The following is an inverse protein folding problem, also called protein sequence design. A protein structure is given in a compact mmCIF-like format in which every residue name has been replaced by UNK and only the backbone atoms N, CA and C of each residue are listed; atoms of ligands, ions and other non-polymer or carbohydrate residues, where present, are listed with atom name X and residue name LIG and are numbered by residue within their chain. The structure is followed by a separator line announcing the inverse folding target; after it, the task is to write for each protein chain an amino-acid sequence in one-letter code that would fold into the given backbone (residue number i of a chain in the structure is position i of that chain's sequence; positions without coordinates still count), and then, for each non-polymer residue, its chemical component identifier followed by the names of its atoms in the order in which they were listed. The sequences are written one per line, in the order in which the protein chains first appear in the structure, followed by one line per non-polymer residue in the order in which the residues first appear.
data_IF_915131928784
#
_entry.id   IF_915131928784
#
_cell.length_a   1.000
_cell.length_b   1.000
_cell.length_c   1.000
_cell.angle_alpha   90.00
_cell.angle_beta   90.00
_cell.angle_gamma   90.00
#
_symmetry.space_group_name_H-M   'P 1'
#
loop_
_entity.id
_entity.type
_entity.pdbx_description
1 polymer ?
#
# COMPACT_ATOMS: atom_id res chain seq x y z
N UNK A 1 -14.66 1.87 -13.66
CA UNK A 1 -14.82 3.22 -13.46
C UNK A 1 -13.93 3.50 -14.90
N UNK A 2 -13.99 4.53 -16.05
CA UNK A 2 -13.64 4.90 -16.69
C UNK A 2 -14.08 6.45 -16.75
N UNK A 3 -13.66 7.57 -15.87
CA UNK A 3 -14.13 8.60 -15.65
C UNK A 3 -12.50 9.34 -15.63
N UNK A 4 -12.83 10.27 -16.91
CA UNK A 4 -11.06 11.12 -17.10
C UNK A 4 -10.35 10.04 -17.42
N UNK A 5 -9.29 10.60 -16.37
CA UNK A 5 -7.87 9.41 -16.96
C UNK A 5 -8.03 8.28 -15.79
N UNK A 6 -8.80 8.35 -15.07
CA UNK A 6 -9.43 7.32 -14.13
C UNK A 6 -9.22 5.76 -14.44
N UNK A 7 -8.70 4.88 -14.53
CA UNK A 7 -9.08 3.79 -14.73
C UNK A 7 -8.74 2.68 -13.12
N UNK A 8 -10.30 2.15 -12.88
CA UNK A 8 -10.38 1.49 -11.64
C UNK A 8 -11.70 0.82 -11.71
N UNK A 9 -11.74 -0.30 -10.92
CA UNK A 9 -12.72 -0.78 -10.79
C UNK A 9 -13.63 -0.68 -9.07
N UNK A 10 -14.75 -0.24 -9.11
CA UNK A 10 -15.26 -0.16 -7.67
C UNK A 10 -16.64 -1.11 -7.55
N UNK A 11 -15.77 -2.17 -6.23
CA UNK A 11 -17.02 -2.61 -5.64
C UNK A 11 -17.48 -2.34 -4.74
N UNK A 12 -19.40 -2.14 -5.09
CA UNK A 12 -19.91 -1.91 -3.63
C UNK A 12 -20.60 -2.92 -2.96
N UNK A 13 -20.72 -2.81 -1.81
CA UNK A 13 -21.54 -4.05 -0.44
C UNK A 13 -23.24 -3.67 -0.82
N UNK A 14 -24.22 -4.52 -1.56
CA UNK A 14 -25.15 -4.60 -1.14
C UNK A 14 -26.22 -4.23 0.08
N UNK A 15 -27.01 -3.08 -0.02
CA UNK A 15 -27.65 -2.49 1.10
C UNK A 15 -28.14 -1.06 0.39
N UNK A 16 -28.38 -0.32 1.73
CA UNK A 16 -28.86 1.37 0.85
C UNK A 16 -27.56 2.15 1.04
N UNK A 17 -26.86 1.86 1.69
CA UNK A 17 -25.32 2.99 1.60
C UNK A 17 -26.05 3.83 2.52
N UNK A 18 -24.56 4.86 2.51
CA UNK A 18 -23.81 5.00 1.81
C UNK A 18 -22.18 4.21 2.38
N UNK A 19 -21.57 3.76 1.84
CA UNK A 19 -20.73 2.62 2.58
C UNK A 19 -19.31 3.72 2.59
N UNK A 20 -18.12 3.15 3.89
CA UNK A 20 -17.13 3.89 3.81
C UNK A 20 -16.31 3.37 2.77
N UNK A 21 -15.59 4.35 2.10
CA UNK A 21 -14.82 4.10 0.85
C UNK A 21 -13.11 4.04 1.58
N UNK A 22 -12.90 3.00 0.19
CA UNK A 22 -11.52 2.80 0.54
C UNK A 22 -10.91 2.49 -1.21
N UNK A 23 -9.65 3.17 -1.29
CA UNK A 23 -8.87 3.07 -2.46
C UNK A 23 -7.80 2.05 -2.13
N UNK A 24 -8.00 0.61 -2.83
CA UNK A 24 -7.16 -0.56 -2.93
C UNK A 24 -6.03 0.13 -4.14
N UNK A 25 -4.65 -0.74 -3.31
CA UNK A 25 -3.65 0.03 -4.71
C UNK A 25 -2.41 -1.38 -4.09
N UNK A 26 -2.10 -1.85 -5.53
CA UNK A 26 -1.10 -3.23 -5.25
C UNK A 26 -0.10 -2.41 -5.99
N UNK A 27 0.91 -2.98 -5.54
CA UNK A 27 2.97 -2.78 -6.09
C UNK A 27 3.00 -3.10 -7.46
N UNK A 28 4.13 -2.72 -8.20
CA UNK A 28 4.61 -3.33 -9.52
C UNK A 28 4.17 -4.80 -9.65
N UNK A 29 3.49 -4.46 -11.36
CA UNK A 29 3.06 -5.64 -11.74
C UNK A 29 2.52 -5.06 -12.85
N UNK A 30 1.71 -4.07 -13.03
CA UNK A 30 0.77 -3.04 -13.90
C UNK A 30 -0.46 -4.00 -13.95
N UNK A 31 -1.47 -3.39 -14.66
CA UNK A 31 -2.67 -4.32 -14.65
C UNK A 31 -3.91 -3.68 -13.70
N UNK A 32 -4.96 -4.42 -13.70
CA UNK A 32 -5.51 -4.40 -12.47
C UNK A 32 -5.90 -5.36 -11.81
N UNK A 33 -5.46 -5.64 -10.24
CA UNK A 33 -6.20 -6.58 -9.30
C UNK A 33 -7.25 -6.38 -8.56
N UNK A 34 -8.15 -6.77 -8.60
CA UNK A 34 -9.66 -6.48 -8.57
C UNK A 34 -9.71 -7.46 -7.06
N UNK A 35 -9.21 -8.47 -6.65
CA UNK A 35 -9.62 -10.17 -6.06
C UNK A 35 -9.41 -9.52 -4.09
N UNK A 36 -8.28 -8.83 -3.61
CA UNK A 36 -8.75 -7.37 -2.72
C UNK A 36 -9.96 -6.97 -2.98
N UNK A 37 -9.76 -6.15 -3.63
CA UNK A 37 -11.25 -5.26 -3.36
C UNK A 37 -12.01 -5.84 -3.28
N UNK A 38 -12.70 -6.52 -4.24
CA UNK A 38 -13.58 -7.36 -4.01
C UNK A 38 -14.26 -8.26 -2.72
N UNK A 39 -13.02 -8.64 -2.62
CA UNK A 39 -13.52 -9.32 -0.87
C UNK A 39 -13.68 -8.52 0.50
N UNK A 40 -12.90 -7.67 -0.28
CA UNK A 40 -12.83 -6.34 1.10
C UNK A 40 -14.61 -5.50 1.25
N UNK A 41 -15.24 -5.42 -0.44
CA UNK A 41 -16.21 -5.04 -0.39
C UNK A 41 -17.26 -5.99 0.05
N UNK A 42 -16.81 -7.22 0.38
CA UNK A 42 -18.33 -8.19 1.06
C UNK A 42 -18.13 -7.63 2.93
N UNK A 43 -17.18 -6.87 3.15
CA UNK A 43 -16.99 -6.95 4.58
C UNK A 43 -17.59 -5.00 4.60
N UNK A 44 -17.91 -4.50 4.03
CA UNK A 44 -19.51 -3.30 4.02
C UNK A 44 -18.51 -1.87 3.60
N UNK A 45 -17.32 -2.37 2.66
CA UNK A 45 -16.65 -1.44 2.42
C UNK A 45 -16.91 -0.81 0.99
N UNK A 46 -16.90 -0.14 0.36
CA UNK A 46 -17.29 0.61 -1.14
C UNK A 46 -15.50 0.67 -1.68
N UNK A 47 -15.28 -0.43 -2.54
CA UNK A 47 -13.57 -0.36 -2.36
C UNK A 47 -13.18 -0.30 -4.28
N UNK A 48 -12.31 0.81 -3.85
CA UNK A 48 -12.14 0.53 -5.87
C UNK A 48 -10.66 0.54 -5.42
N UNK A 49 -10.63 -0.63 -6.36
CA UNK A 49 -9.29 -1.03 -7.31
C UNK A 49 -8.60 -0.08 -8.33
N UNK A 50 -7.92 0.46 -7.88
CA UNK A 50 -7.24 1.29 -9.04
C UNK A 50 -6.17 1.44 -9.89
N UNK A 51 -5.76 0.98 -10.86
CA UNK A 51 -5.04 0.56 -11.53
C UNK A 51 -4.05 2.34 -11.96
N UNK A 52 -3.01 2.51 -12.04
CA UNK A 52 -2.06 3.27 -12.37
C UNK A 52 -1.06 3.40 -13.43
N UNK A 53 -0.92 2.21 -14.03
CA UNK A 53 0.06 1.55 -15.23
C UNK A 53 0.01 0.49 -15.50
N UNK A 54 0.25 0.68 -17.01
CA UNK A 54 0.20 -0.55 -17.68
C UNK A 54 -1.17 -1.71 -17.90
N UNK A 55 -1.87 -0.67 -18.15
CA UNK A 55 -3.57 -1.10 -17.95
C UNK A 55 -4.05 -0.33 -18.86
N UNK A 56 -4.79 -0.84 -20.10
CA UNK A 56 -5.93 0.40 -20.60
C UNK A 56 -4.89 1.09 -22.11
N UNK A 57 -5.08 2.53 -21.40
CA UNK A 57 -4.90 3.72 -21.62
C UNK A 57 -3.97 4.31 -20.69
N UNK A 58 -3.69 3.59 -20.46
CA UNK A 58 -2.47 4.39 -19.23
C UNK A 58 -1.05 4.16 -19.49
N UNK A 59 0.18 5.11 -18.99
CA UNK A 59 1.40 4.80 -19.36
C UNK A 59 1.71 3.67 -19.05
N UNK A 60 2.52 3.16 -19.72
CA UNK A 60 3.00 1.51 -20.12
C UNK A 60 3.81 1.45 -18.65
N UNK A 61 4.66 2.42 -18.09
CA UNK A 61 6.02 2.61 -17.50
C UNK A 61 5.06 3.34 -16.17
N UNK A 62 6.42 3.10 -15.04
CA UNK A 62 6.14 4.01 -13.66
C UNK A 62 7.55 5.00 -13.49
N UNK A 63 8.02 5.58 -14.54
CA UNK A 63 8.90 6.33 -14.31
C UNK A 63 9.06 7.90 -13.84
N UNK A 64 7.81 8.09 -14.01
CA UNK A 64 7.03 9.60 -13.42
C UNK A 64 5.45 9.36 -12.93
N UNK A 65 5.33 9.40 -11.51
CA UNK A 65 3.63 9.29 -11.24
C UNK A 65 3.66 11.00 -10.18
N UNK A 66 2.50 10.96 -11.55
CA UNK A 66 2.12 12.05 -10.93
C UNK A 66 0.67 12.14 -9.72
N UNK A 67 0.73 12.66 -8.52
CA UNK A 67 -0.07 12.51 -7.53
C UNK A 67 -1.63 12.82 -7.91
N UNK A 68 -1.24 13.83 -8.81
CA UNK A 68 -2.89 14.65 -9.51
C UNK A 68 -3.58 13.57 -9.85
N UNK A 69 -2.72 12.40 -10.44
CA UNK A 69 -3.58 10.88 -11.11
C UNK A 69 -4.61 10.34 -9.83
N UNK A 70 -4.09 10.24 -8.00
CA UNK A 70 -4.25 9.67 -7.50
C UNK A 70 -5.15 10.77 -6.52
N UNK A 71 -5.04 12.16 -6.99
CA UNK A 71 -6.32 13.33 -6.36
C UNK A 71 -7.48 12.63 -7.21
N UNK A 72 -7.17 12.62 -8.31
CA UNK A 72 -8.62 12.97 -8.97
C UNK A 72 -9.71 11.55 -9.20
N UNK A 73 -8.69 9.98 -8.44
CA UNK A 73 -9.54 9.07 -8.25
C UNK A 73 -10.11 9.15 -6.91
N UNK A 74 -9.18 9.64 -5.98
CA UNK A 74 -10.20 9.81 -5.12
C UNK A 74 -11.17 10.73 -4.62
N UNK A 75 -10.81 11.33 -5.09
CA UNK A 75 -12.68 12.42 -5.77
C UNK A 75 -13.65 11.93 -6.31
N UNK A 76 -13.29 11.10 -7.22
CA UNK A 76 -14.45 10.72 -8.23
C UNK A 76 -14.73 9.57 -6.97
N UNK A 77 -14.57 9.33 -6.00
CA UNK A 77 -14.69 8.05 -4.89
C UNK A 77 -15.45 8.51 -4.10
N UNK A 78 -14.80 10.06 -3.88
CA UNK A 78 -15.50 10.63 -2.42
C UNK A 78 -17.16 11.74 -3.14
N UNK A 79 -17.14 11.90 -4.03
CA UNK A 79 -17.92 12.10 -5.27
C UNK A 79 -19.26 10.90 -5.58
N UNK A 80 -18.90 9.58 -5.58
CA UNK A 80 -20.18 8.96 -5.91
C UNK A 80 -20.87 8.69 -4.78
N UNK A 81 -22.29 8.37 -4.97
CA UNK A 81 -24.01 8.62 -4.10
C UNK A 81 -23.72 7.76 -2.68
N UNK A 82 -22.78 6.40 -3.21
CA UNK A 82 -22.84 5.44 -2.07
C UNK A 82 -21.57 5.33 -1.68
N UNK A 83 -21.05 6.29 -1.13
CA UNK A 83 -19.92 6.56 -0.49
C UNK A 83 -19.63 7.86 0.51
N UNK A 84 -19.34 7.95 1.86
CA UNK A 84 -20.24 8.26 3.10
C UNK A 84 -19.17 9.57 2.86
N UNK A 85 -17.97 9.63 2.88
CA UNK A 85 -17.11 10.95 2.97
C UNK A 85 -17.03 11.00 4.65
N UNK A 86 -16.52 11.67 5.14
CA UNK A 86 -15.81 13.10 4.29
C UNK A 86 -14.66 12.71 4.23
N UNK A 87 -13.74 11.60 4.27
CA UNK A 87 -12.79 11.18 3.88
C UNK A 87 -12.59 9.32 3.54
N UNK A 88 -11.15 9.30 2.49
CA UNK A 88 -11.40 7.65 2.25
C UNK A 88 -10.12 7.49 3.38
N UNK A 89 -10.35 5.73 3.05
CA UNK A 89 -9.13 4.85 3.16
C UNK A 89 -8.58 4.79 2.14
N UNK A 90 -6.87 4.54 2.25
CA UNK A 90 -5.92 3.40 1.60
C UNK A 90 -5.64 2.56 1.68
N UNK A 91 -5.56 1.42 1.14
CA UNK A 91 -4.92 -0.02 1.81
C UNK A 91 -3.93 -0.08 0.45
N UNK A 92 -2.71 -0.43 0.69
CA UNK A 92 -1.74 -0.14 -0.17
C UNK A 92 -1.00 -1.52 0.10
N UNK A 93 -0.27 -2.39 -0.51
CA UNK A 93 0.66 -3.30 -0.51
C UNK A 93 1.85 -2.79 -1.59
N UNK A 94 3.42 -3.16 -0.90
CA UNK A 94 4.30 -2.69 -1.52
C UNK A 94 4.49 -1.55 -2.51
N UNK A 95 4.57 -1.40 -3.32
CA UNK A 95 4.53 0.14 -4.14
C UNK A 95 3.54 0.57 -4.02
N UNK A 96 2.50 -0.24 -3.89
CA UNK A 96 0.49 0.79 -3.38
C UNK A 96 0.55 1.59 -2.20
N UNK A 97 1.59 1.12 -1.23
CA UNK A 97 1.81 1.22 0.18
C UNK A 97 2.71 2.79 0.05
N UNK A 98 3.58 2.39 -0.74
CA UNK A 98 4.28 3.99 -0.58
C UNK A 98 3.57 4.43 -1.52
N UNK A 99 2.41 4.71 -2.45
CA UNK A 99 1.59 5.57 -2.93
C UNK A 99 0.96 6.08 -2.01
N UNK A 100 0.32 5.53 -1.14
CA UNK A 100 -0.45 5.62 0.51
C UNK A 100 -0.01 6.41 0.95
N UNK A 101 1.52 6.15 1.06
CA UNK A 101 2.46 6.95 2.25
C UNK A 101 2.07 8.76 1.57
N UNK A 102 2.49 8.54 0.25
CA UNK A 102 2.77 9.77 -0.76
C UNK A 102 1.02 10.40 -0.99
N UNK A 103 0.63 9.33 -0.99
CA UNK A 103 -1.37 10.08 -1.29
C UNK A 103 -1.50 10.69 -0.09
N UNK A 104 -1.06 10.31 1.46
CA UNK A 104 -1.44 10.85 2.51
C UNK A 104 -0.69 12.03 2.84
N UNK A 105 0.54 12.32 2.63
CA UNK A 105 1.22 13.64 2.92
C UNK A 105 1.09 14.61 1.89
N UNK A 106 0.30 14.26 0.85
CA UNK A 106 0.29 15.89 -0.46
C UNK A 106 -0.82 15.97 -1.02
N UNK A 107 -1.85 14.99 -0.24
CA UNK A 107 -3.30 15.36 -0.73
C UNK A 107 -4.36 15.13 0.66
N UNK A 108 -5.15 15.83 0.31
CA UNK A 108 -6.21 15.96 1.35
C UNK A 108 -7.34 15.23 1.33
N UNK A 109 -8.11 15.02 2.26
CA UNK A 109 -9.32 13.69 2.65
C UNK A 109 -8.74 12.06 2.74
N UNK A 110 -7.86 12.16 3.00
CA UNK A 110 -7.33 10.83 3.45
C UNK A 110 -7.47 10.40 4.75
N UNK A 111 -8.24 9.48 5.75
CA UNK A 111 -8.84 9.41 6.53
C UNK A 111 -7.92 8.47 7.68
N UNK A 112 -7.43 7.24 6.81
CA UNK A 112 -7.16 6.45 7.21
C UNK A 112 -5.96 5.23 6.02
N UNK A 113 -4.53 5.28 6.71
CA UNK A 113 -4.26 4.31 5.71
C UNK A 113 -3.10 2.92 6.29
N UNK A 114 -4.18 1.91 5.74
CA UNK A 114 -2.98 0.84 6.00
C UNK A 114 -2.17 0.01 4.94
N UNK A 115 -0.98 0.28 5.59
CA UNK A 115 0.56 0.18 4.59
C UNK A 115 0.99 -1.25 4.76
N UNK A 116 0.60 -2.00 3.82
CA UNK A 116 1.63 -3.69 3.79
C UNK A 116 3.09 -3.51 3.35
N UNK A 117 3.83 -3.92 3.82
CA UNK A 117 5.30 -4.00 3.61
C UNK A 117 5.58 -2.89 2.27
N UNK A 118 5.08 -1.27 2.46
CA UNK A 118 5.19 -0.25 1.77
C UNK A 118 6.77 0.45 2.58
N UNK A 119 7.25 0.83 1.48
CA UNK A 119 8.93 1.53 1.60
C UNK A 119 8.25 2.76 1.85
N UNK A 120 9.06 3.34 2.99
CA UNK A 120 8.59 5.18 3.12
C UNK A 120 9.57 6.54 2.12
N UNK A 121 9.99 5.37 1.57
CA UNK A 121 10.99 6.16 0.27
C UNK A 121 10.44 5.92 -1.24
N UNK A 122 10.40 6.87 -2.11
CA UNK A 122 10.18 6.62 -3.30
C UNK A 122 10.91 5.69 -4.22
N UNK A 123 10.74 3.99 -4.58
CA UNK A 123 11.56 3.20 -5.12
C UNK A 123 11.21 3.12 -6.81
N UNK A 124 12.41 3.56 -7.62
CA UNK A 124 12.25 2.71 -9.20
C UNK A 124 11.24 3.89 -9.82
N UNK A 125 10.43 5.13 -9.35
CA UNK A 125 10.22 6.21 -10.04
C UNK A 125 10.44 7.20 -9.45
N UNK A 126 10.18 8.62 -10.14
CA UNK A 126 9.82 10.20 -9.02
C UNK A 126 8.58 9.75 -8.97
N UNK A 127 8.05 10.57 -8.10
CA UNK A 127 6.69 10.79 -7.35
C UNK A 127 6.95 12.49 -7.94
N UNK A 128 6.10 13.14 -8.49
CA UNK A 128 5.65 14.10 -8.17
C UNK A 128 3.86 14.75 -7.87
N UNK A 129 4.04 15.73 -7.12
CA UNK A 129 3.31 16.68 -7.04
C UNK A 129 3.28 17.88 -7.47
N UNK A 130 2.71 18.61 -8.17
CA UNK A 130 3.31 20.45 -8.53
C UNK A 130 4.23 20.07 -9.07
N UNK A 131 4.59 21.48 -7.92
CA UNK A 131 6.15 21.88 -8.32
C UNK A 131 6.81 20.63 -7.38
N UNK A 132 6.47 19.91 -6.21
CA UNK A 132 7.44 18.50 -5.48
C UNK A 132 7.66 17.35 -6.05
N UNK A 133 9.22 17.13 -6.27
CA UNK A 133 9.82 15.87 -6.64
C UNK A 133 10.60 15.40 -5.68
N UNK A 134 9.81 14.22 -5.57
CA UNK A 134 10.58 13.46 -4.82
C UNK A 134 11.40 12.06 -5.55
N UNK A 135 12.90 12.17 -5.95
CA UNK A 135 13.36 11.12 -6.70
C UNK A 135 13.47 10.06 -6.32
N UNK A 136 13.42 9.05 -6.84
CA UNK A 136 13.69 7.14 -6.51
C UNK A 136 15.17 7.43 -5.76
N UNK A 137 14.97 6.68 -4.64
CA UNK A 137 15.89 6.11 -3.62
C UNK A 137 17.00 5.36 -4.67
N UNK A 138 18.37 5.44 -4.59
CA UNK A 138 19.31 4.55 -5.10
C UNK A 138 19.57 3.18 -5.17
N UNK A 139 20.26 2.69 -5.92
CA UNK A 139 20.28 1.09 -5.88
C UNK A 139 21.72 0.79 -6.35
N UNK A 140 22.13 -0.64 -5.21
CA UNK A 140 23.31 -0.41 -5.53
C UNK A 140 23.37 -2.16 -5.87
N UNK A 141 23.61 -2.75 -6.80
CA UNK A 141 23.98 -4.12 -7.32
C UNK A 141 24.26 -4.76 -7.06
N UNK A 142 25.85 -4.27 -5.96
CA UNK A 142 26.65 -5.11 -5.39
C UNK A 142 26.44 -5.62 -3.84
N UNK A 143 25.33 -5.51 -3.65
CA UNK A 143 24.27 -5.60 -2.75
C UNK A 143 23.72 -6.47 -2.67
N UNK A 144 23.38 -6.97 -4.00
CA UNK A 144 22.37 -7.97 -3.95
C UNK A 144 23.48 -9.49 -4.03
N UNK A 145 22.25 -10.65 -3.43
CA UNK A 145 23.13 -11.69 -2.72
C UNK A 145 22.67 -12.61 -3.71
N UNK A 146 22.83 -14.20 -4.13
CA UNK A 146 22.28 -15.27 -4.73
C UNK A 146 21.90 -16.04 -3.76
N UNK A 147 21.17 -16.74 -3.46
CA UNK A 147 20.97 -18.08 -3.22
C UNK A 147 21.63 -18.92 -3.45
N UNK A 148 21.49 -20.22 -2.79
CA UNK A 148 22.25 -21.53 -3.14
C UNK A 148 21.68 -22.16 -4.49
N UNK A 149 20.19 -21.55 -4.90
CA UNK A 149 19.40 -22.22 -6.14
C UNK A 149 19.18 -21.22 -6.98
N UNK A 150 20.61 -20.23 -6.96
CA UNK A 150 20.54 -19.22 -8.40
C UNK A 150 19.41 -18.45 -8.58
N UNK A 151 18.74 -17.96 -7.32
CA UNK A 151 17.48 -16.97 -7.30
C UNK A 151 18.37 -15.63 -6.64
N UNK A 152 17.51 -14.44 -6.92
CA UNK A 152 18.22 -13.12 -6.21
C UNK A 152 17.82 -12.79 -4.92
N UNK A 153 18.61 -12.44 -3.72
CA UNK A 153 17.97 -11.87 -2.85
C UNK A 153 18.24 -9.99 -2.84
N UNK A 154 17.40 -9.54 -3.45
CA UNK A 154 17.30 -8.27 -3.14
C UNK A 154 17.53 -7.35 -2.17
N UNK A 155 17.08 -7.64 -0.82
CA UNK A 155 16.28 -7.00 0.19
C UNK A 155 17.19 -5.85 0.79
N UNK A 156 18.91 -6.09 0.50
CA UNK A 156 20.06 -4.93 0.38
C UNK A 156 20.21 -3.96 -0.62
N UNK A 157 19.56 -4.08 -1.88
CA UNK A 157 20.05 -3.67 -3.07
C UNK A 157 19.78 -1.98 -3.57
N UNK A 158 18.85 -1.43 -2.41
CA UNK A 158 18.36 0.09 -2.11
C UNK A 158 19.51 0.56 -0.82
N UNK A 159 19.74 1.81 -1.62
CA UNK A 159 20.57 2.20 -0.77
C UNK A 159 19.47 3.14 0.51
N UNK A 160 20.41 3.34 1.91
CA UNK A 160 19.88 3.98 3.05
C UNK A 160 19.84 4.85 2.89
N UNK A 161 18.38 5.75 2.73
CA UNK A 161 17.99 6.42 2.70
C UNK A 161 18.28 7.98 3.88
N UNK A 162 18.59 7.37 4.76
CA UNK A 162 19.39 8.40 6.01
C UNK A 162 20.24 8.98 5.65
N UNK A 163 20.90 8.93 4.53
CA UNK A 163 22.69 9.29 4.37
C UNK A 163 22.80 10.02 2.96
N UNK A 164 23.53 10.93 3.04
CA UNK A 164 23.70 10.95 1.36
C UNK A 164 22.60 11.81 0.41
N UNK A 165 22.90 11.50 -0.54
CA UNK A 165 21.77 12.69 -1.88
C UNK A 165 20.50 11.42 -1.54
N UNK A 166 20.06 10.34 -1.35
CA UNK A 166 19.14 9.63 -0.95
C UNK A 166 18.25 10.20 0.09
N UNK A 167 18.49 11.21 0.91
CA UNK A 167 17.94 11.86 1.57
C UNK A 167 16.70 12.05 1.43
N UNK A 168 16.41 12.81 -0.18
CA UNK A 168 16.11 13.50 -0.78
C UNK A 168 14.87 12.70 -1.66
N UNK A 169 14.81 11.11 -1.33
CA UNK A 169 13.93 10.39 -1.94
C UNK A 169 12.32 9.67 -0.53
N UNK A 170 13.03 10.31 0.44
CA UNK A 170 11.78 10.20 1.75
C UNK A 170 10.55 10.97 1.26
N UNK A 171 9.47 10.03 1.68
CA UNK A 171 8.03 10.49 1.46
C UNK A 171 7.70 11.52 2.79
N UNK A 172 7.61 12.78 2.90
CA UNK A 172 7.15 13.53 3.94
C UNK A 172 5.78 13.27 5.02
N UNK A 173 6.12 11.86 5.43
CA UNK A 173 5.10 11.74 6.46
C UNK A 173 4.51 12.43 7.21
N UNK A 174 5.53 13.03 7.90
CA UNK A 174 5.17 14.31 8.67
C UNK A 174 4.22 15.42 8.44
N UNK A 175 3.63 15.65 7.46
CA UNK A 175 2.97 16.60 6.51
C UNK A 175 1.14 15.93 6.78
N UNK A 176 1.34 14.50 7.30
CA UNK A 176 -0.02 13.76 7.02
C UNK A 176 -0.94 14.21 8.54
N UNK A 177 -2.17 14.11 8.35
CA UNK A 177 -2.92 13.69 9.76
C UNK A 177 -3.55 12.25 9.66
N UNK A 178 -3.27 11.51 8.59
CA UNK A 178 -3.93 10.21 8.56
C UNK A 178 -3.70 9.43 9.93
N UNK A 179 -4.57 8.61 10.07
CA UNK A 179 -4.17 7.54 10.80
C UNK A 179 -3.79 6.49 10.09
N UNK A 180 -2.32 5.91 10.45
CA UNK A 180 -1.78 4.53 10.10
C UNK A 180 -1.71 3.28 10.64
N UNK A 181 -2.02 2.47 10.29
CA UNK A 181 -1.36 0.71 10.28
C UNK A 181 -0.45 0.27 9.48
N UNK A 182 0.55 -0.04 9.77
CA UNK A 182 1.22 -0.80 9.33
C UNK A 182 1.43 -2.83 9.55
N UNK A 183 1.48 -3.06 8.29
CA UNK A 183 1.80 -4.51 8.46
C UNK A 183 2.78 -4.82 8.13
N UNK A 184 3.31 -5.75 8.32
CA UNK A 184 4.50 -5.82 8.24
C UNK A 184 5.55 -7.23 8.28
N UNK A 185 5.98 -8.12 6.99
CA UNK A 185 6.72 -9.10 7.02
C UNK A 185 8.05 -9.25 7.19
N UNK A 186 7.94 -9.72 8.57
CA UNK A 186 9.66 -9.42 9.15
C UNK A 186 10.27 -10.71 8.35
N UNK A 187 10.10 -11.13 7.62
CA UNK A 187 10.68 -11.80 6.46
C UNK A 187 11.09 -11.43 5.25
N UNK A 188 10.29 -10.34 5.03
CA UNK A 188 10.10 -9.73 3.56
C UNK A 188 11.82 -9.07 2.91
N UNK A 189 11.96 -10.34 1.55
CA UNK A 189 13.27 -10.32 1.34
C UNK A 189 12.86 -9.47 -0.18
N UNK A 190 11.91 -8.52 -0.36
CA UNK A 190 11.79 -7.51 -1.60
C UNK A 190 12.86 -6.10 -0.85
N UNK A 191 12.62 -5.54 -0.09
CA UNK A 191 12.98 -4.66 0.92
C UNK A 191 12.76 -4.45 2.18
N UNK A 192 13.29 -3.60 3.22
CA UNK A 192 12.97 -3.93 4.76
C UNK A 192 12.08 -2.80 5.15
N UNK A 193 10.84 -3.80 4.94
CA UNK A 193 9.67 -3.27 5.46
C UNK A 193 9.65 -3.05 6.86
N UNK A 194 10.35 -3.65 7.92
CA UNK A 194 10.07 -3.30 9.40
C UNK A 194 10.89 -1.86 9.67
N UNK A 195 12.09 -2.05 9.17
CA UNK A 195 13.49 -0.91 9.04
C UNK A 195 12.14 0.85 8.23
N UNK A 196 11.63 0.58 7.37
CA UNK A 196 10.35 1.62 6.72
C UNK A 196 9.37 2.07 7.99
N UNK A 197 8.64 0.77 8.00
CA UNK A 197 7.59 1.35 8.91
C UNK A 197 8.14 2.28 10.72
N UNK A 198 9.67 1.75 10.93
CA UNK A 198 10.41 2.05 11.86
C UNK A 198 10.31 3.52 11.86
N UNK A 199 11.13 3.83 10.66
CA UNK A 199 11.83 5.25 10.24
C UNK A 199 10.25 5.88 10.00
N UNK A 200 9.23 5.73 9.43
CA UNK A 200 8.12 6.32 9.52
C UNK A 200 7.26 6.97 10.80
N UNK A 201 7.56 5.86 11.68
CA UNK A 201 6.60 6.02 13.11
C UNK A 201 7.66 7.23 13.94
N UNK A 202 9.02 7.06 13.54
CA UNK A 202 10.18 7.88 14.13
C UNK A 202 9.58 9.17 13.32
N UNK A 203 9.77 9.33 12.49
CA UNK A 203 9.19 10.63 11.51
C UNK A 203 7.92 11.19 11.94
N UNK A 204 7.29 10.80 12.26
CA UNK A 204 5.90 11.24 12.39
C UNK A 204 5.51 11.76 13.78
N UNK A 205 6.24 10.87 15.00
CA UNK A 205 6.53 11.33 16.48
C UNK A 205 7.73 12.50 16.46
N UNK A 206 8.89 12.46 16.19
CA UNK A 206 9.59 14.07 16.09
C UNK A 206 8.59 14.94 15.50
N UNK A 207 7.44 15.09 14.58
CA UNK A 207 6.91 16.01 14.78
C UNK A 207 5.55 15.79 15.68
N UNK A 208 5.60 15.53 16.42
CA UNK A 208 4.29 15.68 17.66
C UNK A 208 2.91 14.94 16.76
N UNK A 209 3.02 14.02 15.70
CA UNK A 209 2.06 13.03 15.58
C UNK A 209 1.82 11.95 16.41
N UNK A 210 0.41 11.37 16.06
CA UNK A 210 0.45 10.03 16.84
C UNK A 210 1.08 9.12 16.63
N UNK A 211 1.59 8.14 17.35
CA UNK A 211 2.68 6.96 17.07
C UNK A 211 1.51 6.27 16.36
N UNK A 212 1.94 5.64 14.93
CA UNK A 212 1.39 4.73 13.93
C UNK A 212 1.14 3.39 15.13
N UNK A 213 0.39 2.54 14.96
CA UNK A 213 0.20 1.32 15.12
C UNK A 213 1.18 0.21 13.54
N UNK A 214 2.41 -0.13 14.94
CA UNK A 214 2.49 -1.44 13.64
C UNK A 214 2.42 -2.94 13.83
N UNK A 215 2.53 -3.65 13.10
CA UNK A 215 2.01 -5.29 13.93
C UNK A 215 3.12 -5.93 12.82
N UNK A 216 3.79 -6.97 13.29
CA UNK A 216 4.91 -7.17 12.48
C UNK A 216 4.85 -8.86 12.60
N UNK A 217 4.81 -9.44 11.58
CA UNK A 217 4.38 -10.63 11.68
C UNK A 217 5.86 -11.76 11.33
N UNK A 218 6.83 -12.45 12.06
CA UNK A 218 7.69 -13.52 12.21
C UNK A 218 7.38 -14.54 10.74
N UNK A 219 8.88 -14.79 10.38
CA UNK A 219 8.62 -15.94 9.08
C UNK A 219 7.65 -15.45 7.90
N UNK A 220 7.36 -13.73 7.96
CA UNK A 220 6.08 -13.48 6.80
C UNK A 220 7.00 -12.89 5.68
N UNK A 221 6.87 -13.32 4.63
CA UNK A 221 7.39 -12.60 3.33
C UNK A 221 6.60 -11.10 2.85
N UNK A 222 6.93 -10.74 1.67
CA UNK A 222 6.91 -9.53 1.13
C UNK A 222 5.53 -9.68 1.05
N UNK A 223 4.32 -10.79 -0.03
CA UNK A 223 3.58 -10.71 -0.19
C UNK A 223 2.53 -11.13 0.74
N UNK A 224 1.78 -10.32 1.58
CA UNK A 224 0.84 -10.38 2.51
C UNK A 224 -0.45 -10.52 1.45
N UNK A 225 -1.06 -11.12 0.77
CA UNK A 225 -2.31 -11.37 0.28
C UNK A 225 -3.47 -11.72 1.10
N UNK A 226 -4.71 -11.75 0.71
CA UNK A 226 -5.84 -11.83 1.64
C UNK A 226 -5.86 -13.55 1.90
N UNK A 227 -6.86 -13.62 2.84
CA UNK A 227 -6.33 -14.92 3.43
C UNK A 227 -6.47 -16.25 2.33
N UNK A 228 -5.75 -17.55 2.61
CA UNK A 228 -5.47 -18.68 1.99
C UNK A 228 -5.37 -19.00 1.02
N UNK A 229 -4.36 -17.34 0.43
CA UNK A 229 -3.49 -16.92 -0.95
C UNK A 229 -2.28 -18.24 -0.57
N UNK A 230 -1.79 -18.86 -1.60
CA UNK A 230 -0.77 -19.50 -1.21
C UNK A 230 0.82 -19.14 -1.17
N UNK A 231 1.61 -19.15 -0.74
CA UNK A 231 3.20 -18.56 -0.20
C UNK A 231 3.15 -18.77 -1.52
N UNK A 232 3.83 -17.28 -2.85
CA UNK A 232 4.68 -17.75 -3.84
C UNK A 232 6.23 -17.21 -2.81
N UNK A 233 7.18 -18.07 -2.74
CA UNK A 233 8.58 -17.88 -2.35
C UNK A 233 9.47 -17.19 -3.11
N UNK A 234 9.38 -17.28 -4.06
CA UNK A 234 9.45 -16.74 -5.23
C UNK A 234 9.26 -16.73 -6.76
N UNK A 235 9.33 -15.61 -7.44
CA UNK A 235 9.27 -15.14 -8.87
C UNK A 235 10.28 -14.47 -10.10
N UNK A 236 9.38 -13.98 -10.89
CA UNK A 236 9.84 -13.01 -11.92
C UNK A 236 9.94 -11.63 -11.10
N UNK A 237 10.76 -10.63 -10.83
CA UNK A 237 10.14 -9.23 -10.67
C UNK A 237 10.40 -8.53 -11.55
N UNK A 238 9.71 -8.05 -12.23
CA UNK A 238 9.31 -7.11 -13.20
C UNK A 238 10.51 -5.87 -13.19
N UNK A 239 10.63 -5.39 -12.37
CA UNK A 239 11.30 -4.38 -12.37
C UNK A 239 13.05 -4.57 -12.88
N UNK A 240 13.33 -5.83 -11.85
CA UNK A 240 14.92 -6.49 -11.47
C UNK A 240 15.13 -7.10 -12.91
N UNK A 241 13.62 -7.40 -13.78
CA UNK A 241 14.22 -8.79 -14.51
C UNK A 241 14.58 -10.07 -14.54
N UNK A 242 14.66 -10.58 -13.52
CA UNK A 242 15.54 -11.73 -12.72
C UNK A 242 14.52 -12.59 -11.44
N UNK A 243 14.34 -13.80 -11.43
CA UNK A 243 13.94 -14.34 -10.44
C UNK A 243 14.63 -13.76 -8.76
N UNK A 244 13.44 -13.62 -8.07
CA UNK A 244 13.80 -13.09 -6.72
C UNK A 244 13.32 -13.59 -5.74
N UNK A 245 13.49 -14.05 -4.44
CA UNK A 245 13.12 -14.43 -3.32
C UNK A 245 12.21 -13.05 -2.99
N UNK A 246 10.73 -13.69 -2.14
CA UNK A 246 9.82 -13.00 -1.50
C UNK A 246 9.91 -12.79 0.07
N UNK A 247 10.29 -14.26 0.49
CA UNK A 247 10.44 -14.48 2.17
C UNK A 247 9.46 -15.30 2.18
N UNK A 248 9.42 -15.35 3.64
CA UNK A 248 7.92 -16.30 4.18
C UNK A 248 8.51 -18.01 4.42
N UNK A 249 7.60 -18.29 5.47
CA UNK A 249 7.29 -19.58 5.50
C UNK A 249 6.13 -19.91 5.88
N UNK A 250 5.78 -21.28 5.25
CA UNK A 250 3.74 -21.27 4.24
C UNK A 250 2.97 -21.17 5.61
N UNK A 251 3.33 -21.75 6.82
CA UNK A 251 2.57 -21.86 7.56
C UNK A 251 2.17 -20.62 8.38
N UNK A 252 3.64 -19.52 8.80
CA UNK A 252 3.36 -18.61 9.29
C UNK A 252 2.65 -17.82 8.82
N UNK A 253 3.31 -17.47 7.57
CA UNK A 253 2.72 -16.42 6.51
C UNK A 253 1.41 -16.88 6.13
N UNK A 254 0.76 -17.98 6.00
CA UNK A 254 -1.22 -18.20 5.95
C UNK A 254 -1.58 -17.79 7.38
N UNK A 255 -1.22 -17.52 8.38
CA UNK A 255 -1.62 -17.10 9.37
C UNK A 255 -1.44 -15.58 9.52
N UNK A 256 -0.41 -14.88 8.96
CA UNK A 256 0.25 -13.26 9.04
C UNK A 256 -1.38 -13.21 7.83
N UNK A 257 -1.43 -13.67 6.83
CA UNK A 257 -2.89 -12.99 6.20
C UNK A 257 -3.85 -13.19 6.42
N UNK A 258 -4.24 -14.36 7.32
CA UNK A 258 -5.44 -14.15 8.41
C UNK A 258 -5.62 -13.35 8.85
N UNK A 259 -4.75 -13.12 9.98
CA UNK A 259 -4.85 -11.93 10.99
C UNK A 259 -4.75 -10.71 10.47
N UNK A 260 -3.73 -10.35 9.41
CA UNK A 260 -3.34 -9.03 9.06
C UNK A 260 -5.07 -8.71 8.42
N UNK A 261 -5.46 -9.51 7.73
CA UNK A 261 -7.07 -9.34 6.97
C UNK A 261 -7.85 -8.70 8.45
N UNK A 262 -8.12 -9.60 9.39
CA UNK A 262 -8.85 -8.84 10.50
C UNK A 262 -8.44 -7.90 11.15
N UNK A 263 -6.91 -7.22 11.18
CA UNK A 263 -6.21 -6.29 11.76
C UNK A 263 -7.04 -4.75 10.71
N UNK A 264 -6.63 -5.11 9.39
CA UNK A 264 -7.22 -3.64 8.28
C UNK A 264 -8.82 -3.75 8.16
N UNK A 265 -9.57 -4.64 8.58
CA UNK A 265 -10.86 -4.71 8.21
C UNK A 265 -11.62 -3.77 9.62
N UNK A 266 -10.73 -4.20 10.87
CA UNK A 266 -11.36 -3.47 12.34
C UNK A 266 -10.82 -2.12 11.99
N UNK A 267 -9.54 -1.80 11.76
CA UNK A 267 -8.85 -0.77 11.69
C UNK A 267 -9.78 0.21 10.61
N UNK A 268 -10.15 -0.17 9.58
CA UNK A 268 -10.82 0.61 8.69
C UNK A 268 -12.64 0.58 8.96
N UNK A 269 -12.93 -0.22 9.84
CA UNK A 269 -14.32 0.57 10.68
C UNK A 269 -14.49 0.85 11.78
N UNK A 270 -13.18 1.20 12.48
CA UNK A 270 -12.97 2.01 13.54
C UNK A 270 -13.08 3.69 13.11
N UNK A 271 -12.02 3.76 12.24
CA UNK A 271 -11.61 4.92 11.75
C UNK A 271 -12.35 5.65 10.66
N UNK A 272 -12.91 4.56 9.35
CA UNK A 272 -13.91 5.37 8.75
C UNK A 272 -14.98 5.25 9.05
N UNK A 273 -15.14 4.11 9.97
CA UNK A 273 -17.10 3.98 10.22
C UNK A 273 -17.87 5.17 11.29
N UNK A 274 -19.05 4.90 11.61
CA UNK A 274 -19.17 5.34 13.04
C UNK A 274 -19.16 4.96 14.14
N UNK A 275 -18.77 5.51 15.29
CA UNK A 275 -18.47 4.83 16.37
C UNK A 275 -20.08 3.97 16.81
N UNK A 276 -19.39 2.59 16.45
CA UNK A 276 -20.34 1.12 16.94
C UNK A 276 -21.88 1.56 16.87
N UNK A 277 -22.37 1.62 15.65
CA UNK A 277 -23.53 1.05 15.46
C UNK A 277 -23.85 -0.59 15.36
N UNK A 278 -24.29 -1.08 16.51
CA UNK A 278 -24.85 -2.61 16.53
C UNK A 278 -25.61 -2.64 15.44
N UNK A 279 -24.42 -3.89 15.00
CA UNK A 279 -25.41 -4.90 14.18
C UNK A 279 -26.20 -5.53 14.24
N UNK A 280 -27.66 -5.79 13.85
CA UNK A 280 -28.46 -6.55 14.71
C UNK A 280 -28.36 -7.76 14.52
N UNK A 281 -27.69 -8.77 15.12
CA UNK A 281 -27.53 -10.23 14.38
C UNK A 281 -28.93 -10.53 13.32
N UNK A 282 -28.63 -10.74 12.73
CA UNK A 282 -30.23 -11.54 12.04
C UNK A 282 -30.51 -13.16 12.28
N UNK A 283 -31.95 -12.44 12.57
CA UNK A 283 -32.67 -13.80 12.59
C UNK A 283 -32.78 -14.78 11.63
#
# INVERSE_FOLDING_TARGET
VREGRVRATLFLPPGLGPFSGIMDLFGVGGGLLEYRASLLAGKGFAVMALAYYNYDDLPQDIKILHLEYFEEAMNYLLQHPQVKGPGVGVLGISKGGELGLAMASFLKGITAAVIINGPMVSVGGTICHKNEIIPPVGINSKRVKMTKDGIMDIVDALNSPLEGPDQKSFIPVERSDTTFLFLVGLDDHNWKSEFYANEASKRLQAHGKKKPQIICYPETGHYIEPPYFPLCRASLHTLVGSPVIWGGEPRAHAMAQVDAWKQLQSFFHKHLGDKEGTIPAKL
#
